data_IF_637488539748
#
_entry.id   IF_637488539748
#
_cell.length_a   1.000
_cell.length_b   1.000
_cell.length_c   1.000
_cell.angle_alpha   90.00
_cell.angle_beta   90.00
_cell.angle_gamma   90.00
#
_symmetry.space_group_name_H-M   'P 1'
#
loop_
_entity.id
_entity.type
_entity.pdbx_description
1 polymer ?
#
# COMPACT_ATOMS: atom_id res chain seq x y z
N UNK A 1 45.89 1.86 24.63
CA UNK A 1 45.83 2.97 23.62
C UNK A 1 44.90 3.12 22.59
N UNK A 2 44.01 4.16 22.97
CA UNK A 2 43.09 4.19 21.95
C UNK A 2 42.94 4.05 20.63
N UNK A 3 41.93 3.15 19.48
CA UNK A 3 41.64 3.73 18.58
C UNK A 3 41.02 5.28 17.95
N UNK A 4 42.15 5.52 17.19
CA UNK A 4 41.08 6.80 16.56
C UNK A 4 40.84 6.41 15.50
N UNK A 5 39.46 6.26 15.23
CA UNK A 5 38.98 6.07 13.94
C UNK A 5 38.70 7.25 13.13
N UNK A 6 39.59 6.84 11.71
CA UNK A 6 39.32 7.82 10.98
C UNK A 6 38.15 7.83 10.21
N UNK A 7 37.51 9.24 10.45
CA UNK A 7 36.35 9.31 10.23
C UNK A 7 36.49 9.81 8.66
N UNK A 8 36.41 8.96 7.64
CA UNK A 8 36.91 9.13 6.25
C UNK A 8 35.58 10.22 5.70
N UNK A 9 36.19 11.27 5.48
CA UNK A 9 35.85 12.42 4.33
C UNK A 9 35.04 12.07 3.12
N UNK A 10 33.94 11.61 3.28
CA UNK A 10 33.10 11.05 1.92
C UNK A 10 33.61 11.98 0.74
N UNK A 11 34.11 11.16 -0.40
CA UNK A 11 34.47 11.97 -1.54
C UNK A 11 33.58 12.80 -1.95
N UNK A 12 33.68 14.09 -3.04
CA UNK A 12 33.15 15.14 -3.48
C UNK A 12 31.84 14.19 -4.67
N UNK A 13 32.33 13.03 -5.30
CA UNK A 13 31.71 12.20 -6.17
C UNK A 13 30.34 11.50 -4.95
N UNK A 14 30.30 10.79 -3.69
CA UNK A 14 29.96 10.29 -3.08
C UNK A 14 28.23 11.51 -2.62
N UNK A 15 29.03 12.93 -2.60
CA UNK A 15 28.05 13.67 -1.88
C UNK A 15 27.35 14.49 -3.08
N UNK A 16 27.81 14.46 -4.43
CA UNK A 16 26.59 14.88 -5.76
C UNK A 16 25.95 13.64 -6.20
N UNK A 17 26.59 12.37 -6.05
CA UNK A 17 25.61 10.83 -6.05
C UNK A 17 24.55 11.20 -4.71
N UNK A 18 24.61 10.94 -3.72
CA UNK A 18 24.10 11.66 -2.66
C UNK A 18 22.89 12.49 -2.74
N UNK A 19 23.20 13.88 -3.39
CA UNK A 19 22.40 15.18 -4.01
C UNK A 19 21.62 14.87 -5.10
N UNK A 20 22.04 13.90 -5.92
CA UNK A 20 21.35 13.67 -7.09
C UNK A 20 20.08 13.01 -6.48
N UNK A 21 20.70 11.58 -6.02
CA UNK A 21 19.60 10.79 -5.52
C UNK A 21 18.25 11.35 -4.79
N UNK A 22 18.94 12.39 -3.50
CA UNK A 22 17.39 13.20 -2.94
C UNK A 22 17.06 13.77 -4.04
N UNK A 23 17.73 14.73 -4.94
CA UNK A 23 16.88 15.39 -5.96
C UNK A 23 15.85 14.13 -6.69
N UNK A 24 16.22 13.00 -7.40
CA UNK A 24 14.91 12.12 -7.59
C UNK A 24 14.08 11.94 -6.83
N UNK A 25 14.38 11.60 -5.77
CA UNK A 25 13.21 11.61 -4.24
C UNK A 25 11.88 12.52 -4.30
N UNK A 26 12.79 13.80 -4.15
CA UNK A 26 12.18 15.23 -4.06
C UNK A 26 11.10 15.40 -5.32
N UNK A 27 11.82 14.98 -6.80
CA UNK A 27 10.44 15.23 -7.75
C UNK A 27 9.90 13.89 -7.25
N UNK A 28 9.95 12.22 -7.11
CA UNK A 28 8.96 12.07 -7.31
C UNK A 28 8.35 11.92 -6.05
N UNK A 29 8.03 12.55 -5.06
CA UNK A 29 7.21 13.07 -4.27
C UNK A 29 6.46 14.05 -3.99
N UNK A 30 7.27 14.90 -5.00
CA UNK A 30 6.51 16.44 -5.25
C UNK A 30 4.89 16.28 -5.06
N UNK A 31 4.01 15.42 -6.38
CA UNK A 31 2.85 15.22 -5.98
C UNK A 31 1.93 15.18 -4.89
N UNK A 32 3.12 14.68 -3.81
CA UNK A 32 2.60 15.00 -2.28
C UNK A 32 2.84 15.69 -1.36
N UNK A 33 3.47 16.97 -1.91
CA UNK A 33 4.39 17.37 -0.88
C UNK A 33 3.60 18.85 -0.50
N UNK A 34 2.76 19.11 0.56
CA UNK A 34 2.40 20.89 0.68
C UNK A 34 3.12 21.61 1.42
N UNK A 35 4.18 21.17 1.20
CA UNK A 35 5.78 22.04 1.74
C UNK A 35 7.03 21.10 1.36
N UNK A 36 8.20 21.94 1.70
CA UNK A 36 9.50 21.31 1.45
C UNK A 36 10.22 19.98 2.58
N UNK A 37 8.98 19.79 3.27
CA UNK A 37 8.90 19.07 4.23
C UNK A 37 8.10 17.98 5.13
N UNK A 38 6.45 18.40 3.72
CA UNK A 38 5.36 18.03 4.93
C UNK A 38 4.08 17.36 3.36
N UNK A 39 3.61 16.17 4.04
CA UNK A 39 3.07 15.85 3.50
C UNK A 39 1.47 16.39 3.05
N UNK A 40 0.81 16.33 1.65
CA UNK A 40 -0.37 16.61 1.26
C UNK A 40 -1.78 16.00 1.42
N UNK A 41 -2.47 17.32 2.90
CA UNK A 41 -3.47 16.50 3.56
C UNK A 41 -4.89 17.03 2.76
N UNK A 42 -4.82 17.62 1.61
CA UNK A 42 -5.58 17.81 0.75
C UNK A 42 -5.84 17.49 -0.46
N UNK A 43 -6.95 16.59 -1.04
CA UNK A 43 -7.12 16.07 -2.21
C UNK A 43 -6.80 17.13 -3.29
N UNK A 44 -7.31 18.27 -3.04
CA UNK A 44 -8.13 18.95 -4.43
C UNK A 44 -6.26 19.18 -4.73
N UNK A 45 -5.02 19.68 -4.03
CA UNK A 45 -3.78 19.98 -3.94
C UNK A 45 -3.41 18.67 -5.14
N UNK A 46 -3.41 17.07 -4.89
CA UNK A 46 -3.67 16.39 -5.44
C UNK A 46 -4.06 16.32 -7.23
N UNK A 47 -4.94 16.94 -7.18
CA UNK A 47 -5.62 16.84 -8.33
C UNK A 47 -5.58 17.84 -9.47
N UNK A 48 -4.80 19.27 -9.07
CA UNK A 48 -3.77 20.52 -9.61
C UNK A 48 -2.85 19.60 -10.12
N UNK A 49 -1.75 19.26 -9.13
CA UNK A 49 -0.91 18.70 -9.82
C UNK A 49 -1.05 17.55 -10.85
N UNK A 50 -2.56 16.64 -10.88
CA UNK A 50 -2.59 16.16 -11.90
C UNK A 50 -3.06 16.82 -13.23
N UNK A 51 -3.97 17.80 -13.04
CA UNK A 51 -4.39 18.38 -14.03
C UNK A 51 -3.10 19.11 -14.77
N UNK A 52 -2.15 19.64 -14.08
CA UNK A 52 -1.49 20.07 -14.59
C UNK A 52 0.09 18.84 -15.59
N UNK A 53 0.26 17.92 -14.45
CA UNK A 53 0.99 17.35 -15.31
C UNK A 53 0.45 16.23 -16.52
N UNK A 54 -0.89 16.40 -16.63
CA UNK A 54 -1.05 15.70 -18.06
C UNK A 54 -1.43 16.74 -19.26
N UNK A 55 -1.31 17.57 -18.72
CA UNK A 55 -1.24 18.86 -19.66
C UNK A 55 0.15 19.04 -19.96
N UNK A 56 1.12 18.75 -19.69
CA UNK A 56 2.54 18.62 -19.53
C UNK A 56 2.40 17.73 -20.84
N UNK A 57 2.35 16.42 -20.47
CA UNK A 57 1.83 15.26 -20.99
C UNK A 57 1.97 15.26 -22.94
N UNK A 58 0.75 15.63 -22.52
CA UNK A 58 -0.15 16.30 -24.27
C UNK A 58 0.55 17.51 -24.47
N UNK A 59 0.86 18.47 -24.29
CA UNK A 59 2.25 19.22 -24.67
C UNK A 59 3.35 19.05 -25.23
N UNK A 60 3.92 17.87 -24.39
CA UNK A 60 4.71 17.06 -25.55
C UNK A 60 6.42 17.80 -25.31
N UNK A 61 7.12 17.74 -26.07
CA UNK A 61 8.49 18.78 -26.01
C UNK A 61 8.09 19.87 -25.81
N UNK A 62 6.93 20.84 -26.77
CA UNK A 62 6.68 22.24 -26.58
C UNK A 62 6.59 22.90 -24.81
N UNK A 63 6.21 22.08 -24.21
CA UNK A 63 5.71 22.44 -23.21
C UNK A 63 4.59 23.49 -22.55
N UNK A 64 4.45 24.18 -21.73
CA UNK A 64 3.32 25.05 -21.32
C UNK A 64 3.94 26.50 -20.90
N UNK A 65 3.61 26.97 -21.05
CA UNK A 65 3.43 29.07 -20.67
C UNK A 65 2.61 28.63 -19.73
N UNK A 66 2.88 29.60 -18.66
CA UNK A 66 2.07 30.03 -17.38
C UNK A 66 -0.10 30.17 -17.45
N UNK A 67 0.07 30.79 -18.75
CA UNK A 67 -0.97 31.21 -19.23
C UNK A 67 -1.69 30.14 -19.44
N UNK A 68 -1.30 28.98 -19.97
CA UNK A 68 -1.53 27.71 -20.45
C UNK A 68 -1.92 26.40 -19.47
N UNK A 69 -1.06 26.92 -18.62
CA UNK A 69 -1.41 26.18 -16.64
C UNK A 69 -2.27 26.75 -16.42
N UNK A 70 -2.79 28.14 -16.22
CA UNK A 70 -3.68 28.68 -15.64
C UNK A 70 -4.84 28.18 -16.41
N UNK A 71 -4.66 27.92 -17.44
CA UNK A 71 -6.18 27.78 -18.20
C UNK A 71 -6.66 26.27 -17.96
N UNK A 72 -5.90 25.43 -18.59
CA UNK A 72 -6.26 24.12 -17.83
C UNK A 72 -6.94 23.97 -16.62
N UNK A 73 -5.61 24.81 -15.64
CA UNK A 73 -6.46 24.97 -13.95
C UNK A 73 -7.75 25.68 -13.80
N UNK A 74 -7.82 26.51 -14.99
CA UNK A 74 -9.26 26.94 -14.53
C UNK A 74 -10.15 26.44 -13.77
N UNK A 75 -10.79 25.35 -13.41
CA UNK A 75 -11.87 24.96 -12.49
C UNK A 75 -11.33 25.16 -10.99
N UNK A 76 -10.01 25.89 -10.43
CA UNK A 76 -9.50 25.87 -9.09
C UNK A 76 -9.49 27.03 -9.28
N UNK A 77 -9.04 27.53 -7.20
CA UNK A 77 -9.22 28.59 -7.38
C UNK A 77 -7.91 29.18 -7.49
N UNK A 78 -7.93 30.44 -7.79
CA UNK A 78 -6.02 31.12 -8.41
C UNK A 78 -4.73 30.98 -7.45
N UNK A 79 -5.75 30.91 -6.30
CA UNK A 79 -4.75 31.10 -5.00
C UNK A 79 -4.34 29.61 -4.61
N UNK A 80 -5.02 28.61 -4.87
CA UNK A 80 -4.92 26.98 -4.89
C UNK A 80 -3.65 26.76 -6.06
N UNK A 81 -4.09 27.30 -7.53
CA UNK A 81 -3.09 26.88 -8.40
C UNK A 81 -1.82 27.35 -8.08
N UNK A 82 -1.66 28.71 -7.78
CA UNK A 82 -0.51 29.57 -7.44
C UNK A 82 0.50 28.72 -6.12
N UNK A 83 -0.30 27.93 -5.22
CA UNK A 83 0.31 28.10 -4.47
C UNK A 83 1.11 26.60 -4.91
N UNK A 84 0.00 25.90 -5.71
CA UNK A 84 0.40 24.01 -6.09
C UNK A 84 1.93 24.23 -6.74
N UNK A 85 1.64 25.30 -7.78
CA UNK A 85 2.50 25.50 -8.98
C UNK A 85 4.21 25.64 -8.21
N UNK A 86 3.70 26.95 -7.59
CA UNK A 86 5.21 27.11 -5.84
C UNK A 86 5.46 25.94 -6.14
N UNK A 87 4.98 25.28 -5.04
CA UNK A 87 5.77 23.62 -5.08
C UNK A 87 5.91 23.05 -5.66
N UNK A 88 5.37 22.95 -6.80
CA UNK A 88 6.05 22.07 -7.71
C UNK A 88 7.29 21.87 -9.00
N UNK A 89 7.65 23.49 -8.80
CA UNK A 89 8.70 24.43 -9.17
C UNK A 89 10.15 24.02 -8.08
N UNK A 90 9.74 24.37 -6.88
CA UNK A 90 10.18 24.23 -5.25
C UNK A 90 10.90 22.88 -5.57
N UNK A 91 10.21 21.92 -5.57
CA UNK A 91 10.79 20.47 -5.80
C UNK A 91 11.64 19.89 -7.27
N UNK A 92 11.30 20.55 -7.79
CA UNK A 92 11.89 20.49 -9.46
C UNK A 92 11.34 19.22 -10.21
N UNK A 93 9.70 19.18 -9.71
CA UNK A 93 8.98 18.84 -10.89
C UNK A 93 8.41 19.48 -11.48
N UNK A 94 7.96 21.02 -12.06
CA UNK A 94 8.13 21.46 -13.24
C UNK A 94 9.46 22.73 -12.86
N UNK A 95 9.71 22.48 -13.87
CA UNK A 95 10.90 22.91 -14.85
C UNK A 95 11.08 24.30 -15.80
N UNK A 96 11.87 25.26 -15.83
CA UNK A 96 11.51 25.82 -17.49
C UNK A 96 12.77 25.31 -18.12
N UNK A 97 11.98 25.14 -19.72
CA UNK A 97 12.75 24.45 -20.87
C UNK A 97 13.47 25.75 -21.01
N UNK A 98 15.16 25.19 -21.38
CA UNK A 98 16.25 25.97 -21.71
C UNK A 98 16.19 27.54 -21.41
N UNK A 99 16.75 28.19 -20.92
CA UNK A 99 16.82 29.69 -20.55
C UNK A 99 17.28 30.56 -22.50
N UNK A 100 15.99 30.44 -23.16
CA UNK A 100 16.16 31.38 -24.18
C UNK A 100 15.61 32.43 -23.97
N UNK A 101 16.33 33.67 -24.26
CA UNK A 101 15.64 34.80 -24.05
C UNK A 101 14.32 34.95 -24.88
N UNK A 102 13.18 35.37 -23.66
CA UNK A 102 11.99 35.94 -24.07
C UNK A 102 11.15 33.94 -24.31
N UNK A 103 11.33 32.88 -24.12
CA UNK A 103 10.57 31.39 -23.48
C UNK A 103 10.19 31.24 -22.53
N UNK A 104 9.11 31.41 -21.77
CA UNK A 104 8.97 31.47 -20.56
C UNK A 104 8.13 29.98 -20.72
N UNK A 105 8.68 28.62 -21.06
CA UNK A 105 7.62 27.62 -21.06
C UNK A 105 8.22 26.79 -19.69
N UNK A 106 7.61 25.56 -19.68
CA UNK A 106 8.15 24.75 -18.71
C UNK A 106 7.57 23.74 -19.06
N UNK A 107 8.28 22.68 -18.86
CA UNK A 107 8.07 21.17 -18.56
C UNK A 107 8.19 20.52 -17.17
N UNK A 108 7.22 19.63 -17.15
CA UNK A 108 7.31 18.35 -16.19
C UNK A 108 8.36 17.40 -16.04
N UNK A 109 9.28 17.29 -15.15
CA UNK A 109 9.79 16.37 -14.46
C UNK A 109 9.30 14.62 -14.94
N UNK A 110 10.04 13.77 -15.89
CA UNK A 110 9.58 12.84 -15.68
C UNK A 110 9.52 11.83 -14.50
N UNK A 111 10.57 11.79 -13.52
CA UNK A 111 9.99 11.50 -12.35
C UNK A 111 8.86 11.65 -11.25
N UNK A 112 8.54 13.14 -11.94
CA UNK A 112 7.28 13.85 -10.74
C UNK A 112 6.24 12.61 -12.19
N UNK A 113 5.86 12.89 -13.12
CA UNK A 113 4.85 12.09 -13.60
C UNK A 113 4.57 10.26 -12.97
N UNK A 114 5.53 10.22 -13.02
CA UNK A 114 5.59 8.63 -12.61
C UNK A 114 5.53 8.19 -11.02
N UNK A 115 6.00 9.46 -10.73
CA UNK A 115 5.60 9.46 -9.01
C UNK A 115 4.00 9.66 -8.67
N UNK A 116 3.42 10.62 -9.70
CA UNK A 116 1.81 10.86 -9.47
C UNK A 116 1.52 9.43 -9.65
N UNK A 117 1.73 9.14 -11.23
CA UNK A 117 1.39 7.43 -11.32
C UNK A 117 0.82 6.62 -10.17
N UNK A 118 2.13 6.70 -9.65
CA UNK A 118 2.47 5.38 -8.22
C UNK A 118 1.45 6.12 -7.29
N UNK A 119 1.46 7.56 -6.67
CA UNK A 119 0.23 8.04 -5.88
C UNK A 119 -1.23 7.37 -6.23
N UNK A 120 -1.49 7.58 -7.16
CA UNK A 120 -2.59 7.60 -7.92
C UNK A 120 -3.23 6.17 -8.00
N UNK A 121 -2.33 4.97 -8.09
CA UNK A 121 -2.51 3.93 -8.05
C UNK A 121 -2.67 3.52 -6.57
N UNK A 122 -1.74 3.61 -5.87
CA UNK A 122 -1.73 3.27 -4.27
C UNK A 122 -3.38 3.79 -3.54
N UNK A 123 -3.72 5.06 -4.13
CA UNK A 123 -4.79 5.60 -4.03
C UNK A 123 -6.28 5.15 -4.12
N UNK A 124 -5.89 4.39 -5.59
CA UNK A 124 -6.83 3.32 -6.35
C UNK A 124 -7.33 1.73 -5.79
N UNK A 125 -6.37 1.11 -5.97
CA UNK A 125 -6.29 -0.23 -5.94
C UNK A 125 -5.56 -0.89 -4.41
N UNK A 126 -5.30 0.43 -3.67
CA UNK A 126 -4.83 0.43 -2.33
C UNK A 126 -3.17 -1.03 -2.22
N UNK A 127 -2.83 -1.47 -1.02
CA UNK A 127 -1.79 -1.80 -0.45
C UNK A 127 -1.27 -3.57 -1.28
N UNK A 128 -2.46 -4.28 -1.80
CA UNK A 128 -2.02 -5.55 -2.17
C UNK A 128 -1.63 -5.17 -3.59
N UNK A 129 -2.70 -4.23 -4.41
CA UNK A 129 -2.07 -4.39 -5.84
C UNK A 129 -0.97 -3.93 -5.75
N UNK A 130 -0.04 -3.05 -4.70
CA UNK A 130 1.03 -2.92 -5.02
C UNK A 130 2.44 -4.38 -4.58
N UNK A 131 2.21 -5.07 -3.86
CA UNK A 131 2.68 -6.28 -3.76
C UNK A 131 2.78 -7.02 -4.76
N UNK A 132 1.44 -6.47 -5.39
CA UNK A 132 1.57 -8.00 -6.82
C UNK A 132 2.46 -7.38 -7.81
N UNK A 133 3.14 -5.96 -7.91
CA UNK A 133 3.55 -5.78 -8.42
C UNK A 133 4.83 -5.79 -8.46
N UNK A 134 5.27 -5.35 -7.05
CA UNK A 134 6.95 -5.50 -6.32
C UNK A 134 7.19 -7.02 -6.49
N UNK A 135 6.52 -7.93 -6.69
CA UNK A 135 6.75 -9.44 -6.68
C UNK A 135 6.71 -9.78 -8.28
N UNK A 136 6.06 -9.20 -9.11
CA UNK A 136 6.20 -8.62 -9.99
C UNK A 136 7.81 -8.54 -10.62
N UNK A 137 8.00 -7.21 -10.68
CA UNK A 137 9.12 -6.51 -10.87
C UNK A 137 10.35 -7.16 -10.59
N UNK A 138 10.15 -7.94 -8.86
CA UNK A 138 11.86 -8.70 -8.53
C UNK A 138 11.66 -9.58 -9.42
N UNK A 139 10.52 -10.39 -9.75
CA UNK A 139 10.60 -11.69 -10.73
C UNK A 139 11.25 -11.18 -11.96
N UNK A 140 11.24 -9.98 -13.07
CA UNK A 140 11.44 -9.80 -13.89
C UNK A 140 13.12 -8.92 -13.43
N UNK A 141 13.59 -8.55 -12.30
CA UNK A 141 14.51 -8.52 -12.41
C UNK A 141 15.51 -9.74 -12.07
N UNK A 142 14.99 -10.71 -11.20
CA UNK A 142 15.79 -11.83 -11.03
C UNK A 142 16.30 -12.66 -12.43
N UNK A 143 15.15 -12.12 -13.74
CA UNK A 143 15.14 -12.85 -14.65
C UNK A 143 16.42 -12.47 -15.54
N UNK A 144 16.35 -10.92 -15.29
CA UNK A 144 17.58 -10.31 -16.28
C UNK A 144 18.87 -11.13 -16.05
N UNK A 145 19.48 -11.66 -17.19
CA UNK A 145 20.89 -12.11 -17.10
C UNK A 145 21.84 -11.07 -16.58
N UNK A 146 21.69 -9.57 -16.41
CA UNK A 146 22.49 -8.38 -16.31
C UNK A 146 22.60 -8.60 -14.59
N UNK A 147 21.54 -9.14 -13.72
CA UNK A 147 21.74 -9.06 -12.30
C UNK A 147 22.76 -9.44 -11.57
N UNK A 148 22.90 -8.92 -10.92
CA UNK A 148 24.29 -9.20 -10.05
C UNK A 148 23.74 -10.01 -8.52
N UNK A 149 24.47 -10.82 -7.70
CA UNK A 149 24.45 -10.99 -6.62
C UNK A 149 24.33 -9.96 -5.30
N UNK A 150 25.05 -9.02 -5.40
CA UNK A 150 24.52 -8.14 -4.93
C UNK A 150 22.92 -7.20 -4.66
N UNK A 151 22.79 -7.02 -5.92
CA UNK A 151 21.26 -6.63 -6.32
C UNK A 151 20.37 -7.53 -5.73
N UNK A 152 20.50 -8.86 -6.07
CA UNK A 152 19.81 -10.00 -5.83
C UNK A 152 19.67 -9.63 -4.22
N UNK A 153 20.66 -9.37 -3.43
CA UNK A 153 20.87 -9.71 -1.82
C UNK A 153 19.98 -8.31 -1.33
N UNK A 154 19.82 -7.19 -2.13
CA UNK A 154 19.15 -6.16 -1.75
C UNK A 154 17.84 -5.91 -2.21
N UNK A 155 17.04 -6.77 -3.16
CA UNK A 155 16.22 -6.85 -3.61
C UNK A 155 15.39 -7.68 -2.50
N UNK A 156 16.12 -8.85 -2.51
CA UNK A 156 15.73 -10.15 -0.70
C UNK A 156 15.79 -9.74 0.24
N UNK A 157 16.42 -8.74 0.65
CA UNK A 157 16.22 -8.00 1.73
C UNK A 157 14.87 -6.97 2.30
N UNK A 158 14.77 -6.77 0.61
CA UNK A 158 13.89 -5.40 0.45
C UNK A 158 12.26 -5.76 0.91
N UNK A 159 12.33 -7.04 0.21
CA UNK A 159 10.62 -8.05 0.37
C UNK A 159 10.46 -8.86 1.64
N UNK A 160 11.66 -8.98 2.03
CA UNK A 160 11.94 -9.53 3.98
C UNK A 160 10.94 -8.49 4.36
N UNK A 161 11.75 -7.32 4.58
CA UNK A 161 11.36 -6.17 5.19
C UNK A 161 9.74 -6.08 5.23
N UNK A 162 9.38 -5.93 3.72
CA UNK A 162 8.06 -5.57 3.07
C UNK A 162 7.09 -6.32 3.98
N UNK A 163 7.23 -7.81 3.70
CA UNK A 163 6.56 -8.48 4.27
C UNK A 163 6.53 -8.97 5.87
N UNK A 164 7.44 -8.47 6.96
CA UNK A 164 7.58 -8.08 8.00
C UNK A 164 6.76 -7.00 8.31
N UNK A 165 6.98 -6.14 7.55
CA UNK A 165 5.73 -4.49 7.83
C UNK A 165 4.35 -4.90 7.92
N UNK A 166 4.29 -6.00 6.68
CA UNK A 166 2.98 -6.05 6.58
C UNK A 166 1.91 -7.36 7.56
N UNK A 167 3.41 -8.08 7.88
CA UNK A 167 2.52 -9.01 9.22
C UNK A 167 2.34 -8.48 10.54
N UNK A 168 3.69 -8.10 10.79
CA UNK A 168 3.51 -6.75 11.89
C UNK A 168 1.76 -5.86 11.91
N UNK A 169 1.66 -5.28 10.61
CA UNK A 169 0.18 -4.66 10.62
C UNK A 169 -0.75 -5.64 10.65
N UNK A 170 -0.84 -6.57 10.13
CA UNK A 170 -1.73 -7.72 10.11
C UNK A 170 -1.99 -7.94 11.31
N UNK A 171 -1.20 -8.47 12.25
CA UNK A 171 -1.44 -8.85 13.77
C UNK A 171 -1.83 -7.93 14.35
N UNK A 172 -1.23 -6.89 14.05
CA UNK A 172 -2.38 -5.82 15.15
C UNK A 172 -3.38 -5.45 14.88
N UNK A 173 -4.10 -5.24 13.12
CA UNK A 173 -5.35 -5.26 13.28
C UNK A 173 -6.44 -6.73 13.87
N UNK A 174 -5.35 -8.17 14.15
CA UNK A 174 -6.33 -8.97 14.53
C UNK A 174 -5.98 -8.71 16.46
N UNK A 175 -5.92 -7.92 16.98
CA UNK A 175 -5.91 -7.26 18.30
C UNK A 175 -6.80 -6.14 18.40
N UNK A 176 -7.09 -5.26 17.47
CA UNK A 176 -7.87 -4.42 17.20
C UNK A 176 -9.75 -5.06 16.93
N UNK A 177 -10.12 -4.04 16.95
CA UNK A 177 -11.45 -4.47 16.20
C UNK A 177 -11.91 -5.11 15.38
N UNK A 178 -13.05 -5.41 15.63
CA UNK A 178 -13.67 -6.74 14.17
C UNK A 178 -14.00 -5.41 12.95
N UNK A 179 -14.58 -4.72 13.33
CA UNK A 179 -14.72 -3.24 12.32
C UNK A 179 -13.78 -3.00 11.70
N UNK A 180 -12.04 -2.46 12.20
CA UNK A 180 -10.90 -2.03 11.88
C UNK A 180 -10.65 -3.13 10.67
N UNK A 181 -10.57 -4.70 11.29
CA UNK A 181 -9.89 -5.63 11.05
C UNK A 181 -10.94 -6.06 9.59
N UNK A 182 -11.99 -5.51 9.77
CA UNK A 182 -12.97 -5.89 8.11
C UNK A 182 -12.45 -5.04 7.06
N UNK A 183 -12.15 -3.52 7.88
CA UNK A 183 -12.09 -2.82 6.98
C UNK A 183 -10.46 -2.43 6.47
N UNK A 184 -9.80 -2.32 6.57
CA UNK A 184 -8.09 -2.79 6.65
C UNK A 184 -7.54 -3.82 6.22
N UNK A 185 -7.72 -4.82 7.61
CA UNK A 185 -7.29 -6.14 6.55
C UNK A 185 -7.96 -7.10 4.88
N UNK A 186 -8.75 -6.68 4.28
CA UNK A 186 -8.94 -6.75 3.26
C UNK A 186 -7.90 -6.00 2.34
N UNK A 187 -7.23 -4.89 2.52
CA UNK A 187 -6.46 -3.95 1.65
C UNK A 187 -5.10 -4.37 1.57
N UNK A 188 -4.82 -5.08 2.75
CA UNK A 188 -3.24 -6.03 3.36
C UNK A 188 -3.22 -7.41 3.12
N UNK A 189 -4.22 -8.22 3.16
CA UNK A 189 -4.55 -9.56 2.85
C UNK A 189 -3.95 -10.15 2.08
N UNK A 190 -3.91 -10.45 0.79
CA UNK A 190 -3.07 -10.69 -0.03
C UNK A 190 -3.47 -12.29 -0.51
N UNK A 191 -3.95 -12.92 -1.33
CA UNK A 191 -4.05 -13.95 -2.02
C UNK A 191 -3.27 -15.76 -1.40
N UNK A 192 -3.68 -16.68 -1.54
CA UNK A 192 -2.64 -17.72 -1.84
C UNK A 192 -1.38 -17.40 -2.97
N UNK A 193 -1.80 -17.00 -4.12
CA UNK A 193 -1.42 -16.76 -5.12
C UNK A 193 0.08 -15.65 -4.93
N UNK A 194 -0.12 -14.77 -4.15
CA UNK A 194 1.07 -13.92 -3.19
C UNK A 194 2.28 -14.81 -3.03
N UNK A 195 1.23 -15.49 -1.71
CA UNK A 195 2.69 -16.17 -1.26
C UNK A 195 3.24 -17.45 -2.15
N UNK A 196 2.45 -18.15 -2.79
CA UNK A 196 2.99 -19.14 -4.14
C UNK A 196 3.95 -18.51 -4.87
N UNK A 197 3.67 -16.77 -4.88
CA UNK A 197 5.01 -15.94 -5.80
C UNK A 197 5.94 -15.73 -5.50
N UNK A 198 5.79 -15.07 -3.96
CA UNK A 198 6.91 -14.72 -3.27
C UNK A 198 7.91 -16.32 -3.39
N UNK A 199 7.21 -17.45 -3.16
CA UNK A 199 8.40 -18.68 -2.68
C UNK A 199 8.42 -18.98 -3.85
N UNK A 200 8.18 -18.74 -4.91
CA UNK A 200 8.81 -18.87 -6.35
C UNK A 200 9.72 -17.96 -6.66
N UNK A 201 9.55 -17.00 -6.67
CA UNK A 201 10.82 -16.07 -6.04
C UNK A 201 11.75 -16.45 -5.13
N UNK A 202 11.84 -16.59 -3.96
CA UNK A 202 12.90 -16.81 -3.06
C UNK A 202 13.54 -17.99 -3.87
N UNK A 203 12.89 -19.05 -4.40
CA UNK A 203 13.11 -20.28 -5.19
C UNK A 203 13.96 -20.21 -6.58
N UNK A 204 13.96 -19.30 -7.06
CA UNK A 204 14.48 -18.40 -8.45
C UNK A 204 15.80 -18.23 -7.76
N UNK A 205 15.70 -16.99 -7.08
CA UNK A 205 16.90 -16.07 -6.25
C UNK A 205 18.13 -17.51 -5.70
N UNK A 206 17.72 -18.05 -4.89
CA UNK A 206 18.40 -19.56 -4.48
C UNK A 206 19.45 -20.13 -5.48
N UNK A 207 18.37 -21.03 -6.47
CA UNK A 207 18.85 -21.47 -7.52
C UNK A 207 19.85 -20.64 -8.48
N UNK A 208 19.83 -19.54 -8.32
CA UNK A 208 20.75 -19.12 -9.13
C UNK A 208 21.81 -18.36 -8.38
N UNK A 209 21.98 -18.49 -7.21
CA UNK A 209 22.95 -17.20 -6.25
C UNK A 209 22.84 -18.20 -5.00
N UNK A 210 23.14 -19.42 -4.90
CA UNK A 210 23.28 -20.48 -4.07
C UNK A 210 23.73 -19.69 -2.36
N UNK A 211 24.92 -18.75 -3.00
CA UNK A 211 25.66 -18.13 -1.66
C UNK A 211 24.70 -17.33 -0.90
N UNK A 212 23.51 -16.87 -1.26
CA UNK A 212 22.38 -15.97 -0.70
C UNK A 212 21.53 -16.62 0.01
N UNK A 213 21.70 -18.30 0.70
CA UNK A 213 21.36 -19.01 1.55
C UNK A 213 21.08 -18.04 2.84
N UNK A 214 21.49 -17.56 3.30
CA UNK A 214 21.34 -16.66 4.65
C UNK A 214 20.13 -16.04 4.28
N UNK A 215 20.06 -14.76 3.27
CA UNK A 215 19.13 -14.38 2.78
C UNK A 215 17.76 -14.67 2.42
N UNK A 216 18.07 -15.66 1.56
CA UNK A 216 16.88 -16.28 1.28
C UNK A 216 16.13 -16.95 2.53
N UNK A 217 16.77 -17.56 3.34
CA UNK A 217 15.94 -17.89 4.81
C UNK A 217 15.05 -17.12 5.53
N UNK A 218 15.99 -15.60 5.74
CA UNK A 218 15.26 -14.51 6.14
C UNK A 218 14.42 -13.92 5.36
N UNK A 219 13.99 -14.35 4.57
CA UNK A 219 13.14 -14.24 3.11
C UNK A 219 11.76 -14.76 3.24
N UNK A 220 12.49 -16.07 3.27
CA UNK A 220 11.25 -16.70 3.27
C UNK A 220 10.88 -17.02 5.31
N UNK A 221 11.31 -16.65 5.85
CA UNK A 221 10.85 -16.97 7.41
C UNK A 221 9.86 -15.70 7.66
N UNK A 222 10.05 -14.33 6.56
CA UNK A 222 9.30 -13.72 6.45
C UNK A 222 7.82 -14.22 5.90
N UNK A 223 8.35 -14.44 4.49
CA UNK A 223 7.10 -15.24 3.85
C UNK A 223 5.91 -15.48 4.42
N UNK A 224 6.52 -16.88 5.47
CA UNK A 224 5.80 -17.29 5.94
C UNK A 224 4.97 -16.63 7.53
N UNK A 225 5.79 -15.71 7.99
CA UNK A 225 5.46 -14.79 9.14
C UNK A 225 3.87 -14.37 8.72
N UNK A 226 3.79 -13.90 7.46
CA UNK A 226 2.70 -12.89 7.01
C UNK A 226 1.68 -13.77 6.23
N UNK A 227 1.86 -14.98 5.67
CA UNK A 227 0.90 -15.89 5.63
C UNK A 227 0.24 -16.42 6.39
N UNK A 228 0.69 -16.51 7.76
CA UNK A 228 0.16 -16.99 9.28
C UNK A 228 -0.41 -15.75 9.74
N UNK A 229 0.24 -14.38 9.39
CA UNK A 229 -0.92 -13.59 9.98
C UNK A 229 -2.32 -13.24 9.13
N UNK A 230 -1.84 -13.39 7.75
CA UNK A 230 -3.26 -13.23 7.15
C UNK A 230 -4.06 -14.34 7.00
N UNK A 231 -3.70 -15.92 7.71
CA UNK A 231 -4.16 -16.83 7.76
C UNK A 231 -5.44 -16.63 9.12
N UNK A 232 -4.72 -15.93 10.47
CA UNK A 232 -5.15 -15.45 11.42
C UNK A 232 -6.22 -14.71 10.95
N UNK A 233 -5.99 -13.47 10.50
CA UNK A 233 -6.90 -12.48 9.95
C UNK A 233 -7.78 -12.80 9.83
N UNK A 234 -8.09 -14.23 8.71
CA UNK A 234 -9.31 -14.07 7.63
C UNK A 234 -9.63 -15.49 9.14
N UNK A 235 -9.28 -16.06 9.85
CA UNK A 235 -9.62 -16.93 10.75
C UNK A 235 -10.45 -16.09 11.72
N UNK A 236 -10.32 -14.56 12.24
CA UNK A 236 -10.78 -14.00 12.79
C UNK A 236 -12.30 -13.53 12.69
N UNK A 237 -12.14 -13.05 11.45
CA UNK A 237 -13.03 -12.42 10.70
C UNK A 237 -14.11 -13.52 10.40
N UNK A 238 -14.07 -14.92 10.30
CA UNK A 238 -14.67 -16.17 10.12
C UNK A 238 -15.42 -16.38 10.95
N UNK A 239 -14.75 -16.47 12.40
CA UNK A 239 -15.37 -16.69 13.71
C UNK A 239 -16.18 -15.46 14.16
N UNK A 240 -15.99 -14.18 13.89
CA UNK A 240 -16.87 -13.45 13.69
C UNK A 240 -18.12 -13.39 12.96
N UNK A 241 -18.01 -13.79 11.82
CA UNK A 241 -19.50 -14.20 11.18
C UNK A 241 -19.90 -15.28 11.64
N UNK A 242 -19.44 -16.04 11.94
CA UNK A 242 -20.38 -17.48 12.81
C UNK A 242 -20.62 -16.97 14.18
N UNK A 243 -20.32 -16.13 15.05
CA UNK A 243 -20.70 -15.73 16.00
C UNK A 243 -22.00 -13.85 15.79
N UNK A 244 -21.49 -13.73 14.26
CA UNK A 244 -22.55 -12.78 14.33
C UNK A 244 -23.44 -13.33 13.26
N UNK A 245 -24.62 -13.43 13.43
CA UNK A 245 -26.11 -13.74 12.93
C UNK A 245 -26.46 -12.40 12.26
N UNK A 246 -25.67 -12.15 11.52
CA UNK A 246 -25.94 -10.28 11.35
C UNK A 246 -25.53 -10.21 10.17
N UNK A 247 -26.66 -9.28 9.21
CA UNK A 247 -26.68 -8.52 8.20
C UNK A 247 -25.67 -7.38 7.52
N UNK A 248 -24.37 -7.59 7.80
CA UNK A 248 -23.20 -6.53 7.94
C UNK A 248 -22.50 -7.48 6.88
N UNK A 249 -22.67 -8.07 5.86
CA UNK A 249 -21.93 -8.32 4.37
C UNK A 249 -21.59 -7.31 3.92
N UNK A 250 -22.40 -5.97 3.74
CA UNK A 250 -22.43 -4.58 2.84
C UNK A 250 -22.33 -3.66 4.25
N UNK A 251 -21.40 -2.66 3.96
CA UNK A 251 -21.29 -1.39 4.62
C UNK A 251 -23.45 -0.51 4.14
N UNK A 252 -24.11 0.12 5.08
CA UNK A 252 -25.06 0.53 4.90
C UNK A 252 -25.55 1.56 3.86
N UNK A 253 -24.36 2.03 3.14
CA UNK A 253 -24.51 2.78 1.84
C UNK A 253 -24.59 1.77 0.58
N UNK A 254 -23.40 0.38 0.88
CA UNK A 254 -23.35 -0.18 -0.27
C UNK A 254 -24.70 -1.66 -0.52
N UNK A 255 -25.13 -1.46 0.82
CA UNK A 255 -26.54 -1.89 0.95
C UNK A 255 -27.80 -1.04 0.05
N UNK A 256 -27.60 0.45 0.51
CA UNK A 256 -28.96 0.81 -0.26
C UNK A 256 -28.57 0.95 -1.28
N UNK A 257 -27.25 1.23 -1.90
CA UNK A 257 -26.82 0.95 -3.75
C UNK A 257 -27.20 -0.72 -3.92
N UNK A 258 -26.94 -1.27 -3.78
CA UNK A 258 -27.46 -3.01 -4.30
C UNK A 258 -28.79 -3.15 -4.41
N UNK A 259 -29.51 -2.52 -3.03
CA UNK A 259 -30.58 -3.00 -3.10
C UNK A 259 -31.91 -2.15 -4.03
N UNK A 260 -30.92 -0.77 -4.50
CA UNK A 260 -31.79 -0.23 -5.79
C UNK A 260 -31.39 -0.39 -7.36
N UNK A 261 -30.43 -1.31 -7.32
CA UNK A 261 -29.90 -1.38 -8.72
C UNK A 261 -30.01 -2.84 -8.90
N UNK A 262 -29.93 -3.94 -7.86
CA UNK A 262 -30.19 -5.62 -8.11
C UNK A 262 -30.98 -5.77 -8.55
N UNK A 263 -31.17 -6.77 -9.03
CA UNK A 263 -33.16 -7.80 -9.22
C UNK A 263 -33.18 -8.56 -8.43
N UNK A 264 -34.34 -8.79 -8.37
CA UNK A 264 -35.08 -9.49 -7.60
C UNK A 264 -34.88 -10.95 -6.86
N UNK A 265 -33.65 -11.81 -7.78
CA UNK A 265 -33.24 -12.90 -7.49
C UNK A 265 -31.61 -12.89 -7.25
N UNK A 266 -31.06 -11.75 -7.90
CA UNK A 266 -29.61 -11.52 -6.99
C UNK A 266 -29.91 -11.04 -5.57
N UNK A 267 -31.11 -10.40 -4.93
CA UNK A 267 -31.59 -9.84 -3.85
C UNK A 267 -31.68 -11.22 -2.84
N UNK A 268 -32.63 -12.14 -3.43
CA UNK A 268 -32.82 -13.64 -3.11
C UNK A 268 -31.96 -14.50 -2.98
N UNK A 269 -30.94 -14.37 -3.79
CA UNK A 269 -29.51 -15.10 -3.91
C UNK A 269 -28.44 -14.86 -2.56
N UNK A 270 -28.75 -13.76 -2.22
CA UNK A 270 -28.03 -12.95 -0.89
C UNK A 270 -28.42 -13.90 0.51
N UNK A 271 -29.94 -14.06 0.31
CA UNK A 271 -30.65 -14.90 1.68
C UNK A 271 -30.56 -16.35 1.32
N UNK A 272 -30.15 -17.15 0.11
CA UNK A 272 -30.28 -18.50 0.21
C UNK A 272 -28.75 -19.01 1.13
N UNK A 273 -29.48 -19.71 2.01
CA UNK A 273 -28.70 -20.78 2.97
C UNK A 273 -28.98 -19.82 4.32
N UNK A 274 -29.50 -18.89 4.34
CA UNK A 274 -30.04 -17.81 5.50
C UNK A 274 -31.36 -18.67 6.31
N UNK A 275 -30.57 -19.52 7.25
CA UNK A 275 -32.00 -20.27 8.00
C UNK A 275 -32.51 -19.32 8.97
N UNK A 276 -33.02 -17.95 9.17
CA UNK A 276 -34.14 -16.95 10.00
C UNK A 276 -34.48 -18.51 10.44
N UNK A 277 -33.94 -18.53 12.15
CA UNK A 277 -34.46 -19.23 13.11
C UNK A 277 -34.09 -21.07 13.13
N UNK A 278 -32.34 -20.96 12.80
CA UNK A 278 -31.56 -21.87 13.50
C UNK A 278 -32.05 -22.47 14.69
N UNK A 279 -32.50 -23.51 15.09
CA UNK A 279 -32.63 -24.01 16.17
C UNK A 279 -31.58 -24.00 17.92
N UNK A 280 -31.32 -23.72 18.27
CA UNK A 280 -30.82 -23.71 19.69
C UNK A 280 -30.22 -25.42 19.46
N UNK A 281 -28.51 -24.87 20.33
CA UNK A 281 -27.49 -25.85 19.76
C UNK A 281 -27.89 -26.97 20.90
N UNK A 282 -28.16 -27.92 20.38
CA UNK A 282 -28.88 -29.60 21.23
C UNK A 282 -27.40 -29.42 22.05
N UNK A 283 -27.61 -29.25 23.13
CA UNK A 283 -26.62 -29.26 24.74
C UNK A 283 -27.37 -30.89 24.87
N UNK A 284 -25.82 -31.89 24.64
CA UNK A 284 -26.16 -33.24 25.87
C UNK A 284 -26.18 -32.79 27.23
N UNK A 285 -27.34 -33.51 27.59
CA UNK A 285 -28.01 -33.85 28.92
C UNK A 285 -26.79 -33.41 30.48
N UNK A 286 -25.74 -34.18 29.76
CA UNK A 286 -24.29 -34.65 30.36
C UNK A 286 -23.46 -33.12 30.53
N UNK A 287 -23.80 -31.89 29.35
CA UNK A 287 -22.99 -30.89 29.39
C UNK A 287 -23.39 -30.44 30.25
N UNK A 288 -24.36 -29.95 30.16
CA UNK A 288 -25.30 -29.42 31.28
C UNK A 288 -25.37 -29.65 32.83
N UNK A 289 -24.77 -30.83 33.02
CA UNK A 289 -24.96 -31.60 34.51
C UNK A 289 -23.54 -31.15 35.22
N UNK A 290 -22.25 -30.98 33.81
CA UNK A 290 -20.79 -30.87 34.42
C UNK A 290 -20.91 -29.42 34.72
N UNK A 291 -21.50 -28.12 33.50
CA UNK A 291 -22.05 -27.06 33.91
C UNK A 291 -22.64 -26.96 35.17
N UNK A 292 -23.78 -27.44 35.83
CA UNK A 292 -23.98 -27.14 37.11
C UNK A 292 -22.64 -27.69 38.19
N UNK A 293 -22.34 -28.74 38.31
CA UNK A 293 -21.43 -29.35 39.04
C UNK A 293 -20.37 -28.21 39.28
N UNK A 294 -19.85 -28.23 38.06
CA UNK A 294 -18.47 -26.99 38.18
C UNK A 294 -18.63 -25.53 38.09
N UNK A 295 -19.82 -25.09 38.22
CA UNK A 295 -20.79 -24.34 38.63
C UNK A 295 -20.39 -23.54 39.80
N UNK A 296 -19.93 -22.44 40.14
CA UNK A 296 -19.64 -21.81 41.46
C UNK A 296 -20.80 -21.77 42.12
N UNK A 297 -21.14 -22.44 43.72
CA UNK A 297 -21.78 -22.89 44.44
C UNK A 297 -22.10 -21.42 45.30
N UNK A 298 -23.62 -20.89 45.01
CA UNK A 298 -24.04 -19.38 45.75
C UNK A 298 -24.02 -19.82 47.46
N UNK A 299 -22.89 -19.20 47.93
CA UNK A 299 -23.16 -19.21 49.03
C UNK A 299 -24.37 -18.27 49.90
N UNK A 300 -25.18 -19.33 50.66
CA UNK A 300 -26.17 -18.04 50.93
C UNK A 300 -25.68 -16.34 52.04
N UNK A 301 -26.33 -15.66 51.74
CA UNK A 301 -25.82 -14.51 52.46
C UNK A 301 -26.73 -14.69 53.97
N UNK A 302 -25.76 -14.40 54.89
CA UNK A 302 -25.91 -14.64 56.44
C UNK A 302 -26.72 -12.91 56.35
#
# INVERSE_FOLDING_TARGET
>A
MSATSENAAASLDDVLVGEAVLGVYRQMFAALARDSGAVVDDPELVDVAETLLAAFADAGEDGLSREQMRYVCRRYPPEVFENRLRVLKGLGAVREVFPKPNQLRYRASFTSVVGLMFVRRMMLDGGQSEMHRLLALEQLNVADPRMTPEQARDGADGLARAFRLWSVELVTLTHGTIEELREQAPKLWGTEEILLRAERLHGAILRRWPQLDRTCTDLRAAIYAYGDASRRAAARLSDSAGTTRNLTLLPPETWRTFTRTASREDLAAVLDGFVFDAAAPWHEPSAVVTAVEDGPRATPPR
#
